data_IF_608174242576
#
_entry.id   IF_608174242576
#
_cell.length_a   1.000
_cell.length_b   1.000
_cell.length_c   1.000
_cell.angle_alpha   90.00
_cell.angle_beta   90.00
_cell.angle_gamma   90.00
#
_symmetry.space_group_name_H-M   'P 1'
#
loop_
_entity.id
_entity.type
_entity.pdbx_description
1 polymer ?
#
# COMPACT_ATOMS: atom_id res chain seq x y z
N UNK A 1 -10.74 -0.33 -11.79
CA UNK A 1 -9.27 -0.99 -11.51
C UNK A 1 -8.23 0.74 -11.61
N UNK A 2 -7.71 0.56 -10.32
CA UNK A 2 -6.84 1.77 -10.69
C UNK A 2 -5.47 1.14 -11.35
N UNK A 3 -4.52 2.03 -11.84
CA UNK A 3 -3.45 1.88 -12.20
C UNK A 3 -2.47 2.96 -11.78
N UNK A 4 -1.02 2.07 -11.79
CA UNK A 4 0.02 2.31 -10.89
C UNK A 4 1.10 2.95 -12.12
N UNK A 5 1.73 4.17 -11.97
CA UNK A 5 2.94 4.91 -12.38
C UNK A 5 4.01 5.19 -11.52
N UNK A 6 5.25 4.42 -11.86
CA UNK A 6 5.96 4.89 -11.12
C UNK A 6 7.01 6.75 -11.78
N UNK A 7 6.58 7.55 -10.70
CA UNK A 7 7.25 8.78 -11.41
C UNK A 7 8.14 9.23 -10.13
N UNK A 8 9.58 8.74 -10.16
CA UNK A 8 10.48 8.95 -9.17
C UNK A 8 10.79 10.10 -8.43
N UNK A 9 10.63 9.82 -7.32
CA UNK A 9 11.22 9.10 -6.30
C UNK A 9 9.39 8.71 -6.08
N UNK A 10 8.00 8.68 -6.40
CA UNK A 10 6.96 8.51 -6.03
C UNK A 10 6.14 7.47 -6.67
N UNK A 11 4.95 6.60 -6.65
CA UNK A 11 3.96 6.17 -7.50
C UNK A 11 2.94 7.29 -7.30
N UNK A 12 2.35 7.43 -8.70
CA UNK A 12 0.95 7.79 -8.73
C UNK A 12 -0.14 6.76 -9.36
N UNK A 13 -0.77 6.82 -8.35
CA UNK A 13 -2.20 5.59 -8.46
C UNK A 13 -3.41 6.64 -9.37
N UNK A 14 -4.13 6.29 -10.24
CA UNK A 14 -5.36 6.57 -10.66
C UNK A 14 -6.17 6.67 -9.76
N UNK A 15 -7.37 7.80 -9.53
CA UNK A 15 -8.13 7.80 -8.14
C UNK A 15 -8.07 7.64 -6.89
N UNK A 16 -6.71 8.14 -6.93
CA UNK A 16 -5.96 8.08 -5.88
C UNK A 16 -5.60 9.19 -5.15
N UNK A 17 -6.63 10.66 -4.97
CA UNK A 17 -6.56 12.18 -4.86
C UNK A 17 -5.80 12.54 -4.04
N UNK A 18 -5.80 12.00 -2.67
CA UNK A 18 -4.95 12.31 -1.37
C UNK A 18 -3.71 11.83 -1.66
N UNK A 19 -3.02 11.02 -2.42
CA UNK A 19 -1.77 10.03 -2.66
C UNK A 19 -1.20 9.13 -1.81
N UNK A 20 -2.51 8.50 -1.04
CA UNK A 20 -2.20 7.35 0.19
C UNK A 20 -1.82 6.20 -0.54
N UNK A 21 -2.59 5.29 -1.77
CA UNK A 21 -2.02 4.63 -2.19
C UNK A 21 -0.88 4.76 -3.09
N UNK A 22 -0.40 5.78 -3.31
CA UNK A 22 0.94 6.32 -3.98
C UNK A 22 2.50 6.01 -2.88
N UNK A 23 2.04 6.97 -1.51
CA UNK A 23 2.69 6.41 -0.73
C UNK A 23 2.66 5.23 0.08
N UNK A 24 1.92 4.55 0.13
CA UNK A 24 1.76 3.01 0.19
C UNK A 24 2.71 2.45 0.03
N UNK A 25 2.80 2.20 -1.39
CA UNK A 25 3.31 1.78 -2.76
C UNK A 25 5.02 1.76 -2.44
N UNK A 26 5.28 3.41 -2.21
CA UNK A 26 6.69 3.78 -1.95
C UNK A 26 7.10 3.00 -0.51
N UNK A 27 6.76 3.15 0.59
CA UNK A 27 6.74 2.48 1.71
C UNK A 27 6.81 1.21 1.64
N UNK A 28 6.27 0.36 1.27
CA UNK A 28 6.04 -1.31 1.09
C UNK A 28 6.95 -1.46 0.38
N UNK A 29 7.50 -0.94 -0.88
CA UNK A 29 8.32 -1.51 -1.46
C UNK A 29 9.90 -0.86 -1.39
N UNK A 30 10.36 -0.13 -0.29
CA UNK A 30 10.97 0.20 0.18
C UNK A 30 11.40 -0.71 2.12
N UNK A 31 10.61 -1.40 2.16
CA UNK A 31 10.66 -2.49 3.96
C UNK A 31 11.78 -3.04 2.73
N UNK A 32 12.11 -3.82 2.15
CA UNK A 32 13.42 -4.47 1.65
C UNK A 32 14.25 -3.92 2.44
N UNK A 33 14.83 -2.59 2.80
CA UNK A 33 15.99 -1.83 3.28
C UNK A 33 16.31 -2.41 4.80
N UNK A 34 15.25 -2.48 5.18
CA UNK A 34 14.93 -2.90 6.75
C UNK A 34 14.75 -4.47 7.14
N UNK A 35 13.73 -5.53 6.04
CA UNK A 35 14.32 -6.77 6.49
C UNK A 35 15.28 -7.78 5.85
N UNK A 36 15.80 -7.13 4.69
CA UNK A 36 16.49 -8.09 3.64
C UNK A 36 16.28 -9.45 3.08
N UNK A 37 15.00 -9.16 2.98
CA UNK A 37 14.17 -10.56 2.47
C UNK A 37 13.75 -9.76 1.28
N UNK A 38 13.65 -10.93 -0.02
CA UNK A 38 13.05 -10.67 -1.03
C UNK A 38 11.82 -9.68 -1.12
N UNK A 39 11.73 -8.99 -1.78
CA UNK A 39 10.18 -7.85 -1.89
C UNK A 39 8.98 -8.55 -1.99
N UNK A 40 9.14 -9.96 -2.77
CA UNK A 40 8.21 -9.86 -3.56
C UNK A 40 7.03 -11.34 -2.40
N UNK A 41 8.39 -11.70 -1.63
CA UNK A 41 7.82 -12.72 -0.33
C UNK A 41 7.07 -12.28 0.50
N UNK A 42 7.93 -11.17 0.98
CA UNK A 42 7.30 -10.54 2.43
C UNK A 42 6.05 -9.66 1.97
N UNK A 43 5.78 -9.19 1.02
CA UNK A 43 4.71 -8.49 0.23
C UNK A 43 3.90 -9.32 -0.09
N UNK A 44 3.65 -10.49 -0.69
CA UNK A 44 3.31 -11.56 -0.55
C UNK A 44 2.44 -12.18 0.75
N UNK A 45 3.60 -12.21 1.83
CA UNK A 45 2.70 -12.90 3.12
C UNK A 45 2.11 -11.61 4.19
N UNK A 46 2.61 -10.55 4.14
CA UNK A 46 2.08 -9.39 4.83
C UNK A 46 0.59 -9.14 3.81
N UNK A 47 0.66 -8.83 2.64
CA UNK A 47 -1.04 -9.02 2.00
C UNK A 47 -1.86 -9.97 1.23
N UNK A 48 -1.02 -11.09 2.12
CA UNK A 48 -2.07 -12.54 1.54
C UNK A 48 -3.33 -11.64 2.57
N UNK A 49 -4.37 -12.76 2.37
CA UNK A 49 -5.91 -12.71 3.23
C UNK A 49 -5.60 -12.88 4.49
N UNK A 50 -4.96 -13.16 5.19
CA UNK A 50 -4.41 -13.76 6.56
C UNK A 50 -3.05 -12.82 6.71
N UNK A 51 -2.52 -11.82 6.16
CA UNK A 51 -1.56 -11.27 6.30
C UNK A 51 -1.77 -10.24 7.42
N UNK A 52 -0.98 -10.02 7.90
CA UNK A 52 -0.74 -8.62 9.14
C UNK A 52 -0.62 -7.11 8.40
N UNK A 53 -0.62 -7.14 7.49
CA UNK A 53 -0.29 -6.13 6.05
C UNK A 53 1.20 -5.30 7.07
N UNK A 54 1.15 -3.79 7.21
CA UNK A 54 2.72 -3.18 7.20
C UNK A 54 1.99 -2.04 8.13
N UNK A 55 2.80 -1.44 9.47
CA UNK A 55 2.82 -1.11 10.45
C UNK A 55 4.17 0.12 10.31
N UNK A 56 4.26 0.96 10.07
CA UNK A 56 5.15 2.18 10.50
C UNK A 56 5.20 3.30 11.58
N UNK A 57 5.98 3.52 12.71
CA UNK A 57 5.07 3.88 13.77
C UNK A 57 4.96 5.38 13.31
N UNK A 58 4.34 6.31 13.73
CA UNK A 58 3.81 7.30 13.43
C UNK A 58 4.05 8.23 12.00
N UNK A 59 3.92 6.99 11.09
CA UNK A 59 3.90 6.98 9.46
C UNK A 59 3.14 6.89 8.62
N UNK A 60 2.69 5.54 8.98
CA UNK A 60 1.95 4.63 7.64
C UNK A 60 1.30 3.12 8.82
N UNK A 61 0.20 2.79 8.37
CA UNK A 61 -0.74 1.71 9.02
C UNK A 61 -1.04 1.47 7.54
N UNK A 62 -1.02 -0.20 7.50
CA UNK A 62 -1.77 -0.83 6.01
C UNK A 62 -2.34 -2.40 7.11
N UNK A 63 -3.94 -2.39 6.79
CA UNK A 63 -4.18 -3.50 7.52
C UNK A 63 -5.51 -3.63 6.66
N UNK A 64 -6.15 -5.02 6.60
CA UNK A 64 -7.14 -5.83 6.53
C UNK A 64 -8.27 -5.44 7.63
N UNK A 65 -9.34 -4.96 7.02
CA UNK A 65 -10.64 -4.38 7.71
C UNK A 65 -11.31 -6.01 7.52
N UNK A 66 -11.17 -6.55 9.17
CA UNK A 66 -12.00 -7.88 9.35
C UNK A 66 -13.64 -7.41 10.20
N UNK A 67 -13.87 -6.09 10.40
CA UNK A 67 -15.04 -5.48 10.85
C UNK A 67 -15.41 -4.74 10.54
N UNK A 68 -16.83 -4.14 10.27
CA UNK A 68 -16.94 -2.61 9.54
C UNK A 68 -16.28 -1.35 10.88
N UNK A 69 -16.28 -1.65 12.31
CA UNK A 69 -15.78 -0.51 13.03
C UNK A 69 -14.04 -0.93 12.63
N UNK A 70 -13.06 -1.25 11.82
CA UNK A 70 -11.98 -1.19 11.13
C UNK A 70 -11.91 -0.02 10.39
N UNK A 71 -12.99 0.36 9.77
CA UNK A 71 -13.25 1.34 8.84
C UNK A 71 -13.32 2.80 9.38
N UNK A 72 -12.03 3.74 8.90
CA UNK A 72 -12.06 5.05 9.46
C UNK A 72 -13.61 5.27 8.96
N UNK A 73 -14.09 6.41 10.23
CA UNK A 73 -15.26 7.26 10.60
C UNK A 73 -15.49 8.34 8.75
N UNK A 74 -14.70 8.60 8.20
CA UNK A 74 -14.27 9.06 7.17
C UNK A 74 -14.73 8.73 5.88
N UNK A 75 -14.96 7.09 5.71
CA UNK A 75 -15.10 6.07 4.90
C UNK A 75 -16.27 5.38 4.77
N UNK A 76 -16.88 5.88 6.17
CA UNK A 76 -18.14 4.76 6.84
C UNK A 76 -19.70 4.20 5.61
N UNK A 77 -19.09 4.61 4.90
CA UNK A 77 -20.35 4.32 3.47
C UNK A 77 -19.40 2.86 3.01
N UNK A 78 -18.39 3.15 2.89
CA UNK A 78 -17.60 1.33 2.84
C UNK A 78 -17.70 0.79 3.60
N UNK A 79 -18.28 0.75 4.86
CA UNK A 79 -17.91 0.01 5.88
C UNK A 79 -19.06 -1.37 5.48
N UNK A 80 -20.46 -0.91 5.19
CA UNK A 80 -21.54 -2.43 4.02
C UNK A 80 -20.47 -3.62 3.53
N UNK A 81 -19.66 -3.19 3.07
CA UNK A 81 -18.89 -4.23 2.24
C UNK A 81 -17.80 -5.19 2.88
N UNK A 82 -17.09 -4.39 4.45
CA UNK A 82 -16.48 -5.34 5.36
C UNK A 82 -17.28 -6.80 5.97
N UNK A 83 -16.48 -7.97 5.39
CA UNK A 83 -16.80 -9.42 5.27
C UNK A 83 -17.87 -10.08 4.13
N UNK A 84 -18.05 -8.91 3.82
CA UNK A 84 -18.33 -9.31 2.10
C UNK A 84 -17.07 -9.89 0.97
N UNK A 85 -16.26 -8.73 1.49
CA UNK A 85 -14.83 -8.57 -0.02
C UNK A 85 -13.80 -8.29 1.00
N UNK A 86 -12.59 -8.67 0.66
CA UNK A 86 -11.46 -8.10 1.08
C UNK A 86 -11.11 -6.83 1.02
N UNK A 87 -11.17 -6.02 2.38
CA UNK A 87 -10.90 -4.52 2.24
C UNK A 87 -9.60 -4.72 2.77
N UNK A 88 -8.59 -3.59 2.45
CA UNK A 88 -7.21 -3.29 3.13
C UNK A 88 -7.34 -1.97 3.33
N UNK A 89 -7.36 -1.48 4.30
CA UNK A 89 -7.62 0.16 4.74
C UNK A 89 -5.94 0.64 4.69
N UNK A 90 -5.63 1.47 4.30
CA UNK A 90 -3.89 2.47 4.41
C UNK A 90 -4.50 3.92 4.61
N UNK A 91 -3.75 4.06 5.62
CA UNK A 91 -3.58 4.93 6.50
C UNK A 91 -2.18 5.66 6.54
N UNK A 92 -2.17 7.16 6.01
CA UNK A 92 -0.89 8.56 6.41
C UNK A 92 -1.61 8.69 7.60
N UNK A 93 -0.29 8.54 8.81
CA UNK A 93 -0.64 8.88 9.77
C UNK A 93 0.66 10.40 9.71
N UNK A 94 -0.52 11.33 10.48
CA UNK A 94 0.64 12.14 10.71
C UNK A 94 0.07 13.49 11.99
N UNK A 95 1.56 13.50 12.47
CA UNK A 95 1.22 14.51 13.35
C UNK A 95 0.48 15.74 13.93
N UNK A 96 -0.24 15.75 14.82
CA UNK A 96 -1.23 16.93 14.56
C UNK A 96 -2.19 17.10 13.78
N UNK A 97 -2.50 16.48 13.20
CA UNK A 97 -3.31 16.30 11.58
C UNK A 97 -4.54 14.98 12.29
N UNK A 98 -5.66 14.83 11.21
CA UNK A 98 -6.40 13.87 10.97
C UNK A 98 -5.85 12.58 10.41
N UNK A 99 -5.73 11.89 10.04
CA UNK A 99 -5.05 11.26 9.15
C UNK A 99 -5.84 11.02 8.08
N UNK A 100 -4.93 10.62 6.81
CA UNK A 100 -5.42 10.50 5.33
C UNK A 100 -5.58 8.81 5.18
N UNK A 101 -6.46 7.92 4.88
CA UNK A 101 -6.77 7.22 4.47
C UNK A 101 -7.62 7.09 3.13
N UNK A 102 -7.25 5.46 2.80
CA UNK A 102 -7.77 5.02 1.90
C UNK A 102 -8.60 3.95 1.58
N UNK A 103 -8.84 3.14 0.77
CA UNK A 103 -9.97 1.92 0.29
C UNK A 103 -8.83 0.98 -0.35
N UNK A 104 -8.69 -0.16 -0.38
CA UNK A 104 -8.05 -0.96 -1.41
C UNK A 104 -8.87 -2.33 -1.49
N UNK A 105 -9.30 -3.03 -1.93
CA UNK A 105 -9.76 -4.26 -2.29
C UNK A 105 -8.37 -5.13 -2.29
N UNK A 106 -8.33 -6.33 -1.88
CA UNK A 106 -7.36 -7.07 -1.43
C UNK A 106 -6.71 -7.78 -3.08
N UNK A 107 -7.75 -8.00 -4.00
CA UNK A 107 -6.89 -8.43 -5.40
C UNK A 107 -6.46 -6.93 -6.15
N UNK A 108 -7.06 -6.13 -5.86
CA UNK A 108 -6.70 -4.77 -6.59
C UNK A 108 -5.20 -4.19 -5.60
N UNK A 109 -5.34 -4.29 -4.40
CA UNK A 109 -3.78 -4.29 -3.73
C UNK A 109 -2.93 -4.94 -3.98
N UNK A 110 -2.93 -6.43 -4.14
CA UNK A 110 -1.98 -7.42 -4.70
C UNK A 110 -1.22 -7.02 -6.17
N UNK A 111 -2.68 -6.32 -7.06
CA UNK A 111 -1.92 -6.23 -8.20
C UNK A 111 -1.00 -4.67 -8.36
N UNK A 112 -1.83 -3.98 -7.48
CA UNK A 112 -0.92 -2.49 -7.73
C UNK A 112 0.67 -2.74 -7.00
N UNK A 113 0.86 -3.49 -6.07
CA UNK A 113 1.91 -4.17 -5.34
C UNK A 113 3.17 -4.97 -6.64
N UNK A 114 2.13 -5.83 -7.29
CA UNK A 114 2.72 -6.43 -8.53
C UNK A 114 3.43 -5.72 -9.29
N UNK A 115 2.66 -4.39 -9.88
CA UNK A 115 2.69 -3.33 -11.55
C UNK A 115 3.78 -2.08 -10.50
N UNK A 116 3.96 -2.30 -9.07
CA UNK A 116 4.80 -1.08 -8.78
C UNK A 116 6.16 -1.70 -8.42
N UNK A 117 6.15 -2.99 -8.27
CA UNK A 117 7.60 -3.43 -8.69
C UNK A 117 8.15 -4.32 -9.65
N UNK A 118 7.06 -4.46 -10.45
CA UNK A 118 7.70 -4.25 -11.61
C UNK A 118 8.22 -3.32 -12.61
N UNK A 119 7.46 -1.99 -12.43
CA UNK A 119 8.30 -0.90 -12.92
C UNK A 119 9.55 -0.31 -11.44
N UNK A 120 9.42 -0.85 -10.30
CA UNK A 120 10.74 -0.42 -9.93
C UNK A 120 11.76 -1.07 -10.42
N UNK A 121 11.50 -2.31 -10.61
CA UNK A 121 12.73 -2.93 -10.87
C UNK A 121 13.46 -2.67 -12.88
N UNK A 122 11.89 -2.43 -13.41
CA UNK A 122 12.36 -2.01 -14.46
C UNK A 122 13.71 -0.72 -14.68
N UNK A 123 12.96 0.04 -13.67
CA UNK A 123 13.47 1.73 -13.54
C UNK A 123 15.42 1.31 -13.01
N UNK A 124 15.51 0.40 -12.38
CA UNK A 124 16.87 -0.28 -11.33
C UNK A 124 17.50 -0.78 -12.50
N UNK A 125 17.04 -1.61 -13.72
CA UNK A 125 17.66 -2.22 -14.73
C UNK A 125 18.08 -1.16 -15.38
N UNK A 126 17.54 0.09 -15.36
CA UNK A 126 17.53 0.90 -16.53
C UNK A 126 18.57 2.13 -15.72
N UNK A 127 19.02 1.42 -14.90
CA UNK A 127 20.31 2.90 -13.85
C UNK A 127 20.96 1.94 -13.14
N UNK A 128 21.55 1.08 -13.75
CA UNK A 128 23.11 0.68 -13.18
C UNK A 128 23.81 1.34 -12.09
N UNK A 129 23.65 2.28 -12.18
CA UNK A 129 24.65 3.14 -11.20
C UNK A 129 24.17 3.35 -9.82
N UNK A 130 22.71 2.92 -9.62
CA UNK A 130 22.26 2.77 -8.21
C UNK A 130 22.43 1.07 -7.55
N UNK A 131 23.29 0.78 -8.31
CA UNK A 131 23.53 -1.40 -8.06
C UNK A 131 24.45 -1.16 -6.49
N UNK A 132 25.21 0.36 -6.25
CA UNK A 132 26.30 -0.14 -5.35
C UNK A 132 25.38 0.22 -3.46
#
# INVERSE_FOLDING_TARGET
MRTVRLQSPSYNVTDDPDQVIGDFLGYALSLRALSGRPPAEELAERFSPTGRGMRLPDVFAAYRAEEPDDIPPELAEEAAEVGRTEIWVLTRLRYSSAPDSALVEGPELRHLLAEGMAQRAAWIADRPEIRS
#
